data_IF_655617335775
#
_entry.id   IF_655617335775
#
_cell.length_a   1.000
_cell.length_b   1.000
_cell.length_c   1.000
_cell.angle_alpha   90.00
_cell.angle_beta   90.00
_cell.angle_gamma   90.00
#
_symmetry.space_group_name_H-M   'P 1'
#
loop_
_entity.id
_entity.type
_entity.pdbx_description
1 polymer ?
#
# COMPACT_ATOMS: atom_id res chain seq x y z
N UNK A 1 -19.77 17.31 26.71
CA UNK A 1 -18.32 16.61 26.45
C UNK A 1 -18.26 16.67 25.07
N UNK A 2 -17.16 17.23 24.95
CA UNK A 2 -16.92 17.59 22.89
C UNK A 2 -15.09 17.21 23.12
N UNK A 3 -15.21 15.96 22.63
CA UNK A 3 -14.23 14.89 21.57
C UNK A 3 -13.49 16.15 20.33
N UNK A 4 -12.40 17.22 21.30
CA UNK A 4 -11.69 17.94 20.07
C UNK A 4 -10.90 17.07 19.48
N UNK A 5 -10.27 16.44 18.21
CA UNK A 5 -9.64 15.60 17.63
C UNK A 5 -9.40 16.44 16.28
N UNK A 6 -7.13 16.65 16.91
CA UNK A 6 -6.80 17.33 15.74
C UNK A 6 -5.78 16.84 15.55
N UNK A 7 -6.08 15.25 14.69
CA UNK A 7 -4.72 14.59 13.74
C UNK A 7 -4.47 14.87 13.06
N UNK A 8 -3.29 14.88 12.92
CA UNK A 8 -2.45 15.10 11.67
C UNK A 8 -2.18 17.00 11.41
N UNK A 9 -1.61 17.59 12.78
CA UNK A 9 -1.75 18.30 12.65
C UNK A 9 -0.06 19.12 12.84
N UNK A 10 0.97 18.61 12.19
CA UNK A 10 2.39 18.46 12.31
C UNK A 10 2.77 19.89 12.59
N UNK A 11 3.52 20.17 13.48
CA UNK A 11 3.63 21.84 13.79
C UNK A 11 2.57 22.53 14.69
N UNK A 12 2.36 21.92 15.98
CA UNK A 12 1.87 22.53 16.92
C UNK A 12 3.03 22.89 17.72
N UNK A 13 2.78 24.12 18.32
CA UNK A 13 2.98 24.85 19.25
C UNK A 13 2.29 25.61 20.48
N UNK A 14 2.75 25.58 21.92
CA UNK A 14 1.98 26.46 22.69
C UNK A 14 1.72 27.90 22.46
N UNK A 15 0.45 28.29 22.74
CA UNK A 15 -0.06 29.56 22.54
C UNK A 15 -0.40 30.70 23.28
N UNK A 16 -0.16 31.37 23.69
CA UNK A 16 -0.43 32.67 24.84
C UNK A 16 -1.63 32.45 25.11
N UNK A 17 -2.30 32.16 25.99
CA UNK A 17 -3.58 31.67 27.17
C UNK A 17 -3.80 30.43 26.36
N UNK A 18 -3.31 29.45 25.65
CA UNK A 18 -3.60 28.19 25.68
C UNK A 18 -3.77 27.80 27.41
N UNK A 19 -4.70 26.61 27.33
CA UNK A 19 -4.73 25.98 28.27
C UNK A 19 -3.27 25.01 28.89
N UNK A 20 -2.33 24.82 27.95
CA UNK A 20 -1.05 24.45 28.42
C UNK A 20 -0.22 25.28 29.12
N UNK A 21 -0.19 26.80 28.28
CA UNK A 21 0.28 27.84 28.96
C UNK A 21 -0.41 27.87 30.72
N UNK A 22 -1.64 27.95 30.52
CA UNK A 22 -2.02 27.79 31.79
C UNK A 22 -2.14 26.86 32.46
N UNK A 23 -1.65 25.65 32.31
CA UNK A 23 -1.13 24.88 32.87
C UNK A 23 0.35 24.74 33.35
N UNK A 24 1.27 26.16 33.11
CA UNK A 24 2.67 26.27 33.81
C UNK A 24 3.73 25.58 31.99
N UNK A 25 3.33 25.49 30.74
CA UNK A 25 4.52 24.76 29.76
C UNK A 25 4.27 26.16 28.61
N UNK A 26 5.74 26.28 28.74
CA UNK A 26 6.48 27.33 28.64
C UNK A 26 5.35 27.93 26.72
N UNK A 27 4.94 29.26 26.45
CA UNK A 27 4.60 29.41 24.99
C UNK A 27 5.99 29.28 23.81
N UNK A 28 5.68 28.84 22.76
CA UNK A 28 6.12 28.62 22.01
C UNK A 28 6.87 27.57 22.13
N UNK A 29 6.02 26.17 23.03
CA UNK A 29 7.07 24.89 22.65
C UNK A 29 6.42 24.00 21.84
N UNK A 30 7.22 23.15 21.05
CA UNK A 30 6.55 22.99 19.63
C UNK A 30 6.85 20.78 20.30
N UNK A 31 5.12 20.67 19.98
CA UNK A 31 5.14 19.40 20.30
C UNK A 31 4.96 18.55 19.17
N UNK A 32 4.58 17.02 18.73
CA UNK A 32 4.78 16.63 17.59
C UNK A 32 4.22 15.15 17.62
N UNK A 33 3.35 15.34 18.66
CA UNK A 33 2.92 13.71 19.16
C UNK A 33 1.53 13.68 18.55
N UNK A 34 0.87 12.13 17.75
CA UNK A 34 -0.38 11.62 17.84
C UNK A 34 -0.73 11.67 19.37
N UNK A 35 -2.42 11.28 19.01
CA UNK A 35 -3.51 11.82 19.57
C UNK A 35 -2.96 12.50 20.98
N UNK A 36 -3.11 13.70 21.36
CA UNK A 36 -3.72 14.59 22.69
C UNK A 36 -5.10 14.25 22.45
N UNK A 37 -5.82 13.77 23.49
CA UNK A 37 -7.27 13.65 23.66
C UNK A 37 -7.28 14.86 24.73
N UNK A 38 -7.92 16.02 24.50
CA UNK A 38 -8.11 17.01 25.19
C UNK A 38 -9.59 17.05 25.52
N UNK A 39 -9.56 16.52 26.71
CA UNK A 39 -10.93 16.67 27.43
C UNK A 39 -11.23 17.92 28.11
N UNK A 40 -12.17 18.51 27.42
CA UNK A 40 -13.04 19.75 27.93
C UNK A 40 -14.10 19.77 28.31
N UNK A 41 -14.63 20.18 29.39
CA UNK A 41 -15.94 20.63 30.04
C UNK A 41 -16.89 21.69 29.01
N UNK A 42 -18.36 21.90 29.08
CA UNK A 42 -18.90 22.79 28.11
C UNK A 42 -18.30 24.01 28.37
N UNK A 43 -17.76 24.30 29.37
CA UNK A 43 -17.16 25.96 29.38
C UNK A 43 -15.70 25.92 28.75
N UNK A 44 -14.99 25.28 28.15
CA UNK A 44 -13.54 24.44 27.86
C UNK A 44 -12.97 24.66 28.66
N UNK A 45 -12.86 24.40 30.30
CA UNK A 45 -11.81 24.07 31.15
C UNK A 45 -11.57 22.80 30.81
N UNK A 46 -10.04 23.02 31.03
CA UNK A 46 -9.23 21.29 31.13
C UNK A 46 -9.71 20.17 32.17
N UNK A 47 -10.19 18.93 31.33
CA UNK A 47 -10.76 17.97 32.44
C UNK A 47 -9.16 16.85 32.55
N UNK A 48 -8.77 16.76 33.53
CA UNK A 48 -7.47 16.05 33.83
C UNK A 48 -8.07 14.56 33.58
N UNK A 49 -7.50 13.57 32.60
CA UNK A 49 -7.83 12.42 32.69
C UNK A 49 -6.62 11.68 32.75
N UNK A 50 -7.01 11.14 33.53
CA UNK A 50 -6.02 9.68 34.05
C UNK A 50 -5.86 8.30 33.11
N UNK A 51 -5.29 8.06 32.15
CA UNK A 51 -5.47 6.55 31.38
C UNK A 51 -5.69 5.74 32.94
N UNK A 52 -6.58 4.99 32.54
CA UNK A 52 -6.85 3.55 33.21
C UNK A 52 -5.79 2.60 33.13
N UNK A 53 -5.53 1.58 33.60
CA UNK A 53 -4.66 0.24 33.13
C UNK A 53 -5.04 -0.26 31.93
N UNK A 54 -6.63 -0.75 31.93
CA UNK A 54 -7.13 -0.73 30.85
C UNK A 54 -6.81 0.21 29.72
N UNK A 55 -7.22 1.40 29.91
CA UNK A 55 -6.27 2.42 28.75
C UNK A 55 -5.62 1.86 28.12
N UNK A 56 -4.24 2.01 28.83
CA UNK A 56 -2.90 1.52 28.78
C UNK A 56 -3.03 0.49 28.20
N UNK A 57 -3.38 -0.57 28.38
CA UNK A 57 -3.38 -2.09 28.03
C UNK A 57 -4.32 -2.37 26.85
N UNK A 58 -5.03 -1.79 26.50
CA UNK A 58 -5.93 -1.12 25.15
C UNK A 58 -5.11 -0.92 24.21
N UNK A 59 -4.67 -2.24 22.89
CA UNK A 59 -4.08 -2.35 21.94
C UNK A 59 -5.20 -2.49 21.01
N UNK A 60 -6.56 -1.48 21.27
CA UNK A 60 -7.47 -1.48 20.15
C UNK A 60 -7.23 -0.30 19.90
N UNK A 61 -6.12 0.63 19.41
CA UNK A 61 -5.51 1.43 18.63
C UNK A 61 -5.26 0.42 17.54
N UNK A 62 -5.96 0.10 16.80
CA UNK A 62 -5.35 -0.65 15.50
C UNK A 62 -4.91 1.07 14.77
N UNK A 63 -3.72 1.46 14.67
CA UNK A 63 -3.26 2.70 14.41
C UNK A 63 -3.71 2.78 13.11
N UNK A 64 -4.31 3.77 12.50
CA UNK A 64 -4.57 3.59 11.02
C UNK A 64 -2.82 4.34 10.57
N UNK A 65 -2.77 2.98 10.00
CA UNK A 65 -1.45 2.58 9.47
C UNK A 65 -0.31 3.59 9.00
N UNK A 66 0.66 3.92 10.22
CA UNK A 66 1.82 4.38 9.19
C UNK A 66 2.41 3.81 8.21
N UNK A 67 2.10 4.84 6.98
CA UNK A 67 2.88 4.16 5.73
C UNK A 67 4.00 3.35 5.97
N UNK A 68 4.06 2.01 5.97
CA UNK A 68 4.71 1.29 6.17
C UNK A 68 5.06 -0.36 7.10
N UNK A 69 3.86 -0.31 7.72
CA UNK A 69 3.30 -1.38 8.38
C UNK A 69 2.38 -2.36 7.81
N UNK A 70 2.65 -3.27 7.56
CA UNK A 70 1.56 -4.42 6.90
C UNK A 70 0.40 -4.26 7.31
N UNK A 71 -0.97 -3.85 7.95
CA UNK A 71 -1.95 -4.08 8.61
C UNK A 71 -2.34 -5.90 8.23
N UNK A 72 -4.12 -5.71 8.38
CA UNK A 72 -4.94 -7.20 8.19
C UNK A 72 -5.00 -6.62 6.98
N UNK A 73 -5.40 -5.61 6.10
CA UNK A 73 -5.93 -5.47 4.69
C UNK A 73 -5.30 -5.68 3.35
N UNK A 74 -3.68 -6.04 3.91
CA UNK A 74 -2.99 -6.50 2.84
C UNK A 74 -3.10 -7.96 2.47
N UNK A 75 -3.68 -8.39 1.25
CA UNK A 75 -4.22 -9.77 0.71
C UNK A 75 -3.40 -10.90 0.42
N UNK A 76 -2.21 -10.04 -0.25
CA UNK A 76 -0.77 -10.88 -0.75
C UNK A 76 0.47 -10.30 -0.36
N UNK A 77 1.19 -10.95 0.29
CA UNK A 77 2.44 -10.92 0.58
C UNK A 77 4.01 -11.67 0.21
N UNK A 78 4.80 -11.32 -0.53
CA UNK A 78 5.89 -12.23 -0.87
C UNK A 78 7.30 -11.26 -1.27
N UNK A 79 8.12 -12.32 -1.47
CA UNK A 79 9.25 -12.24 -1.17
C UNK A 79 10.08 -12.16 -2.64
N UNK A 80 10.50 -11.73 -3.48
CA UNK A 80 10.85 -11.52 -4.43
C UNK A 80 12.23 -11.13 -5.24
N UNK A 81 12.96 -11.78 -6.15
CA UNK A 81 13.85 -11.21 -6.76
C UNK A 81 13.84 -10.70 -7.96
N UNK A 82 14.33 -9.64 -7.99
CA UNK A 82 14.15 -8.33 -8.99
C UNK A 82 14.99 -8.80 -9.99
N UNK A 83 15.02 -9.23 -11.47
CA UNK A 83 15.23 -9.35 -12.50
C UNK A 83 15.08 -8.51 -13.52
N UNK A 84 15.89 -8.34 -14.42
CA UNK A 84 15.81 -7.75 -15.69
C UNK A 84 15.79 -8.74 -16.81
N UNK A 85 14.97 -8.41 -17.92
CA UNK A 85 14.83 -8.84 -18.80
C UNK A 85 14.83 -7.78 -20.20
N UNK A 86 15.26 -7.89 -21.35
CA UNK A 86 15.20 -7.51 -22.07
C UNK A 86 14.94 -7.73 -23.79
N UNK A 87 13.58 -7.37 -23.73
CA UNK A 87 12.75 -7.95 -24.67
C UNK A 87 13.38 -7.02 -26.39
N UNK A 88 13.51 -7.35 -27.36
CA UNK A 88 13.41 -6.47 -28.99
C UNK A 88 12.87 -5.47 -28.51
N UNK A 89 11.66 -4.65 -27.90
CA UNK A 89 10.78 -3.76 -28.17
C UNK A 89 11.04 -2.96 -26.70
N UNK A 90 11.79 -3.41 -25.93
CA UNK A 90 11.87 -2.42 -24.33
C UNK A 90 12.86 -3.25 -23.52
N UNK A 91 12.34 -2.86 -21.86
CA UNK A 91 12.95 -3.40 -20.95
C UNK A 91 12.25 -4.11 -20.40
N UNK A 92 12.32 -4.91 -19.39
CA UNK A 92 11.25 -5.17 -18.78
C UNK A 92 11.79 -5.45 -17.38
N UNK A 93 11.13 -5.12 -15.97
CA UNK A 93 12.10 -5.45 -14.64
C UNK A 93 10.66 -5.80 -13.65
N UNK A 94 11.08 -6.81 -12.97
CA UNK A 94 10.31 -7.55 -12.16
C UNK A 94 10.50 -8.96 -12.48
N UNK A 95 10.69 -10.34 -11.61
CA UNK A 95 10.88 -11.42 -12.36
C UNK A 95 10.65 -12.44 -10.70
N UNK A 96 9.60 -13.20 -11.07
CA UNK A 96 9.35 -14.41 -9.53
C UNK A 96 9.31 -15.80 -10.06
N UNK A 97 11.16 -15.88 -10.36
CA UNK A 97 11.48 -17.15 -9.79
C UNK A 97 12.07 -17.32 -8.65
N UNK A 98 11.55 -18.34 -8.02
CA UNK A 98 11.97 -18.72 -6.63
C UNK A 98 11.75 -17.85 -4.94
N UNK A 99 10.15 -17.14 -5.13
CA UNK A 99 9.62 -16.65 -4.34
C UNK A 99 9.02 -17.22 -3.49
N UNK A 100 8.88 -17.04 -2.07
CA UNK A 100 8.05 -17.28 -0.71
C UNK A 100 7.15 -16.56 -0.69
N UNK A 101 6.13 -17.08 -0.75
CA UNK A 101 4.60 -16.35 -0.14
C UNK A 101 4.16 -16.50 0.92
N UNK A 102 4.20 -15.29 1.74
CA UNK A 102 3.98 -15.14 3.16
C UNK A 102 2.59 -15.08 3.59
N UNK A 103 1.97 -14.60 2.63
CA UNK A 103 0.35 -14.45 2.95
C UNK A 103 -0.50 -14.37 1.73
N UNK A 104 -1.67 -15.24 1.74
CA UNK A 104 -2.35 -14.87 0.55
C UNK A 104 -4.09 -15.40 0.73
N UNK A 105 -5.19 -15.21 0.06
CA UNK A 105 -6.09 -15.92 0.93
C UNK A 105 -6.44 -17.00 -0.12
N UNK A 106 -6.86 -18.23 0.16
CA UNK A 106 -7.02 -19.59 -0.11
C UNK A 106 -7.60 -19.22 -1.17
N UNK A 107 -8.06 -18.40 -2.02
CA UNK A 107 -8.33 -18.94 -3.46
C UNK A 107 -6.77 -18.68 -4.82
N UNK A 108 -6.17 -18.31 -3.99
CA UNK A 108 -4.77 -18.24 -4.62
C UNK A 108 -3.83 -19.01 -4.33
N UNK A 109 -3.03 -19.71 -5.46
CA UNK A 109 -1.90 -20.49 -4.56
C UNK A 109 -0.68 -20.62 -5.42
N UNK A 110 -0.83 -19.37 -6.21
CA UNK A 110 0.60 -19.15 -6.33
C UNK A 110 0.82 -17.75 -6.66
N UNK A 111 1.78 -16.94 -6.40
CA UNK A 111 1.63 -15.79 -7.96
C UNK A 111 3.46 -15.78 -8.91
N UNK A 112 2.86 -16.40 -9.78
CA UNK A 112 3.81 -16.64 -11.19
C UNK A 112 4.33 -15.34 -11.82
N UNK A 113 3.77 -14.12 -11.32
CA UNK A 113 4.82 -13.13 -12.40
C UNK A 113 4.62 -11.49 -11.29
N UNK A 114 4.88 -11.13 -11.31
CA UNK A 114 5.55 -9.43 -11.50
C UNK A 114 6.06 -8.61 -11.95
N UNK A 115 5.74 -7.91 -13.24
CA UNK A 115 7.11 -7.44 -13.75
C UNK A 115 6.20 -5.93 -14.39
N UNK A 116 6.69 -4.85 -14.41
CA UNK A 116 6.42 -3.55 -15.09
C UNK A 116 7.41 -3.74 -16.99
N UNK A 117 7.15 -3.21 -17.91
CA UNK A 117 7.94 -3.09 -18.88
C UNK A 117 7.65 -1.21 -19.19
N UNK A 118 9.02 -0.93 -20.32
CA UNK A 118 9.25 -0.24 -20.73
C UNK A 118 9.15 0.02 -21.67
N UNK A 119 8.04 0.01 -22.80
CA UNK A 119 8.46 0.57 -24.39
C UNK A 119 8.76 2.30 -24.76
N UNK A 120 9.79 2.19 -24.86
CA UNK A 120 10.89 3.64 -25.67
C UNK A 120 10.04 3.58 -27.10
N UNK A 121 10.27 2.72 -27.68
CA UNK A 121 10.06 3.03 -29.05
C UNK A 121 8.18 2.95 -29.89
N UNK A 122 7.33 3.28 -28.68
CA UNK A 122 6.02 3.55 -28.94
C UNK A 122 6.21 5.18 -28.88
N UNK A 123 5.12 5.71 -29.50
CA UNK A 123 4.81 7.22 -29.39
C UNK A 123 3.88 7.43 -29.34
N UNK A 124 3.13 7.69 -27.94
CA UNK A 124 4.37 8.59 -26.91
C UNK A 124 4.68 6.98 -26.37
N UNK A 125 5.37 7.06 -25.88
CA UNK A 125 6.36 5.90 -24.75
C UNK A 125 5.37 5.23 -24.08
N UNK A 126 5.41 4.09 -23.84
CA UNK A 126 4.23 3.31 -22.67
C UNK A 126 5.38 2.58 -22.03
N UNK A 127 4.39 2.35 -20.48
CA UNK A 127 4.60 1.98 -19.55
C UNK A 127 3.09 0.82 -19.23
N UNK A 128 3.87 -0.91 -19.04
CA UNK A 128 2.73 -1.65 -18.86
C UNK A 128 2.64 -2.04 -17.85
N UNK A 129 2.07 -2.59 -17.01
CA UNK A 129 2.40 -3.57 -15.36
C UNK A 129 1.27 -4.84 -15.93
N UNK A 130 1.90 -6.17 -15.66
CA UNK A 130 1.26 -7.19 -15.52
C UNK A 130 1.40 -7.95 -13.85
N UNK A 131 0.26 -8.69 -13.11
CA UNK A 131 0.45 -9.69 -12.28
C UNK A 131 0.01 -10.83 -12.75
N UNK A 132 0.48 -12.33 -12.31
CA UNK A 132 0.16 -13.73 -12.81
C UNK A 132 -0.19 -14.33 -11.72
N UNK A 133 -1.35 -14.58 -11.20
CA UNK A 133 -1.96 -15.49 -10.36
C UNK A 133 -1.95 -17.12 -10.66
N UNK A 134 -1.57 -18.22 -9.95
CA UNK A 134 -2.37 -19.21 -9.76
C UNK A 134 -3.38 -19.14 -9.45
N UNK A 135 -4.50 -19.91 -9.51
CA UNK A 135 -5.70 -20.02 -8.31
C UNK A 135 -5.60 -21.31 -8.78
N UNK A 136 -6.57 -22.14 -7.67
CA UNK A 136 -6.94 -23.28 -7.06
C UNK A 136 -8.04 -24.01 -8.18
N UNK A 137 -8.63 -23.49 -8.59
CA UNK A 137 -10.40 -23.88 -9.37
C UNK A 137 -10.36 -22.61 -10.14
N UNK A 138 -11.34 -22.73 -11.15
CA UNK A 138 -11.93 -21.98 -12.52
C UNK A 138 -12.35 -21.27 -11.62
N UNK A 139 -13.25 -21.26 -10.44
CA UNK A 139 -14.55 -20.67 -9.79
C UNK A 139 -13.61 -19.72 -9.08
N UNK A 140 -12.43 -20.04 -8.40
CA UNK A 140 -11.26 -19.06 -7.79
C UNK A 140 -11.17 -18.07 -9.15
N UNK A 141 -10.75 -18.57 -10.15
CA UNK A 141 -10.60 -17.58 -11.54
C UNK A 141 -11.41 -16.49 -11.59
N UNK A 142 -12.56 -16.97 -12.11
CA UNK A 142 -13.89 -16.09 -11.82
C UNK A 142 -13.80 -15.02 -11.05
N UNK A 143 -14.57 -15.73 -9.81
CA UNK A 143 -14.05 -14.54 -8.13
C UNK A 143 -13.16 -13.76 -8.03
N UNK A 144 -11.91 -13.89 -8.35
CA UNK A 144 -10.89 -13.26 -8.33
C UNK A 144 -10.80 -12.15 -9.46
N UNK A 145 -11.05 -12.22 -10.57
CA UNK A 145 -11.23 -11.25 -11.66
C UNK A 145 -12.49 -10.27 -11.69
N UNK A 146 -13.73 -10.64 -10.66
CA UNK A 146 -14.96 -10.29 -10.55
C UNK A 146 -14.53 -9.08 -9.24
N UNK A 147 -13.46 -9.80 -8.15
CA UNK A 147 -13.17 -8.61 -7.26
C UNK A 147 -11.99 -7.47 -7.79
N UNK A 148 -10.95 -8.06 -8.48
CA UNK A 148 -10.19 -7.19 -8.80
C UNK A 148 -10.53 -6.37 -9.98
N UNK A 149 -12.00 -6.48 -10.81
CA UNK A 149 -12.28 -5.39 -11.39
C UNK A 149 -13.08 -4.18 -11.08
N UNK A 150 -13.56 -4.74 -9.70
CA UNK A 150 -14.29 -3.50 -8.82
C UNK A 150 -12.94 -2.63 -7.92
N UNK A 151 -12.60 -3.49 -7.28
CA UNK A 151 -11.23 -2.71 -6.52
C UNK A 151 -10.23 -2.25 -7.02
N UNK A 152 -9.77 -2.41 -8.28
CA UNK A 152 -8.11 -1.77 -8.87
C UNK A 152 -7.14 -2.65 -7.78
N UNK A 153 -6.03 -2.52 -7.67
CA UNK A 153 -4.98 -3.28 -7.20
C UNK A 153 -4.14 -1.73 -6.37
N UNK A 154 -3.51 -2.14 -5.38
CA UNK A 154 -2.64 -1.43 -4.68
C UNK A 154 -1.08 -2.36 -4.47
N UNK A 155 0.07 -1.80 -4.60
CA UNK A 155 1.01 -2.44 -4.25
C UNK A 155 2.26 -1.73 -3.40
N UNK A 156 2.44 -1.86 -2.50
CA UNK A 156 3.80 -1.37 -1.15
C UNK A 156 4.89 -2.18 -1.58
N UNK A 157 6.14 -1.46 -2.17
CA UNK A 157 6.99 -1.90 -2.46
C UNK A 157 7.98 -0.44 -1.75
N UNK A 158 8.87 -1.06 -0.90
CA UNK A 158 9.80 -0.28 -0.02
C UNK A 158 8.98 0.60 1.02
N UNK A 159 8.71 1.53 0.77
CA UNK A 159 8.19 2.87 1.71
C UNK A 159 7.10 3.26 0.83
N UNK A 160 7.29 2.77 -0.30
CA UNK A 160 5.89 3.71 -1.27
C UNK A 160 4.76 3.10 -1.95
N UNK A 161 3.14 3.29 -1.72
CA UNK A 161 2.09 2.72 -1.99
C UNK A 161 2.21 2.81 -3.64
N UNK A 162 2.12 2.41 -4.59
CA UNK A 162 1.72 2.63 -6.24
C UNK A 162 0.38 2.14 -6.57
N UNK A 163 -0.60 3.30 -6.30
CA UNK A 163 -2.09 3.15 -7.03
C UNK A 163 -1.86 2.62 -8.35
N UNK A 164 -2.40 1.41 -8.60
CA UNK A 164 -2.80 0.69 -9.95
C UNK A 164 -4.47 0.51 -10.47
N UNK A 165 -5.19 1.64 -9.71
CA UNK A 165 -6.67 1.25 -9.72
C UNK A 165 -7.35 1.91 -11.23
N UNK A 166 -6.53 2.30 -12.01
CA UNK A 166 -6.65 3.46 -12.89
C UNK A 166 -6.25 2.89 -14.54
N UNK A 167 -7.73 2.62 -15.01
CA UNK A 167 -7.21 1.90 -16.77
C UNK A 167 -6.89 0.48 -16.63
N UNK A 168 -7.31 -0.28 -16.08
CA UNK A 168 -7.17 -2.03 -15.95
C UNK A 168 -8.01 -2.93 -16.64
N UNK A 169 -7.58 -4.18 -16.96
CA UNK A 169 -8.39 -5.31 -17.48
C UNK A 169 -7.71 -6.59 -16.48
N UNK A 170 -8.30 -7.21 -15.63
CA UNK A 170 -8.28 -8.57 -15.12
C UNK A 170 -9.50 -9.45 -15.75
N UNK A 171 -8.44 -10.32 -16.59
CA UNK A 171 -9.25 -11.64 -17.51
C UNK A 171 -8.63 -12.92 -17.16
N UNK A 172 -9.12 -13.83 -17.21
CA UNK A 172 -8.55 -15.23 -16.93
C UNK A 172 -7.92 -15.69 -18.68
N UNK A 173 -6.98 -15.98 -18.08
CA UNK A 173 -5.49 -16.70 -19.42
C UNK A 173 -5.43 -17.70 -19.35
N UNK A 174 -5.24 -18.89 -19.97
CA UNK A 174 -4.78 -19.91 -19.88
C UNK A 174 -3.44 -20.16 -20.61
N UNK A 175 -2.31 -20.22 -19.81
CA UNK A 175 -1.12 -20.53 -20.61
C UNK A 175 -0.93 -22.22 -20.61
N UNK A 176 -0.24 -22.64 -21.55
CA UNK A 176 -0.14 -23.92 -22.00
C UNK A 176 -0.11 -25.02 -21.17
N UNK A 177 -0.41 -25.17 -19.54
CA UNK A 177 -0.38 -26.05 -19.42
C UNK A 177 -1.59 -25.98 -17.85
N UNK A 178 -1.82 -24.64 -17.46
CA UNK A 178 -2.33 -23.89 -16.10
C UNK A 178 -3.31 -22.80 -16.43
N UNK A 179 -4.43 -22.64 -15.36
CA UNK A 179 -5.33 -21.59 -15.28
C UNK A 179 -4.45 -20.65 -14.74
N UNK A 180 -4.86 -19.53 -15.48
CA UNK A 180 -3.75 -17.99 -14.55
C UNK A 180 -5.04 -17.01 -14.80
N UNK A 181 -4.95 -15.97 -13.74
CA UNK A 181 -5.62 -14.75 -13.35
C UNK A 181 -4.62 -14.07 -13.99
N UNK A 182 -4.74 -13.35 -15.18
CA UNK A 182 -3.79 -11.87 -15.72
C UNK A 182 -4.39 -10.70 -15.34
N UNK A 183 -4.09 -10.03 -14.28
CA UNK A 183 -4.46 -8.40 -14.35
C UNK A 183 -3.13 -7.97 -15.33
N UNK A 184 -3.92 -7.32 -16.35
CA UNK A 184 -2.97 -6.44 -17.30
C UNK A 184 -3.32 -4.70 -16.95
N UNK A 185 -2.93 -4.17 -16.94
CA UNK A 185 -2.43 -2.48 -17.42
C UNK A 185 -2.13 -2.51 -18.81
N UNK A 186 -3.38 -1.72 -19.77
CA UNK A 186 -2.81 -1.34 -21.35
C UNK A 186 -2.97 0.28 -20.79
N UNK A 187 -1.84 0.92 -19.88
CA UNK A 187 -2.31 1.89 -19.81
C UNK A 187 -1.67 2.91 -21.45
N UNK A 188 -2.54 3.46 -21.62
CA UNK A 188 -2.22 4.36 -23.31
C UNK A 188 -1.74 5.54 -22.72
N UNK A 189 -1.81 5.65 -22.03
CA UNK A 189 -2.03 7.39 -21.10
C UNK A 189 -0.98 7.09 -20.12
N UNK A 190 0.23 6.84 -20.00
CA UNK A 190 1.11 7.15 -18.75
C UNK A 190 0.45 7.30 -17.13
N UNK A 191 0.41 6.31 -16.77
CA UNK A 191 0.23 6.37 -14.74
C UNK A 191 1.83 6.74 -14.36
N UNK A 192 1.78 7.77 -13.79
CA UNK A 192 2.52 8.00 -13.26
C UNK A 192 3.52 6.83 -12.33
N UNK A 193 2.65 6.09 -12.14
CA UNK A 193 2.96 5.39 -10.83
C UNK A 193 2.87 3.71 -11.40
N UNK A 194 2.74 3.72 -12.71
CA UNK A 194 3.37 2.69 -13.18
C UNK A 194 4.71 2.28 -13.68
N UNK A 195 5.41 3.75 -14.19
CA UNK A 195 6.67 4.40 -14.59
C UNK A 195 7.52 4.24 -13.51
N UNK A 196 7.00 5.00 -11.80
CA UNK A 196 8.05 4.84 -11.22
C UNK A 196 8.13 3.75 -10.04
N UNK A 197 6.89 2.58 -10.60
CA UNK A 197 7.61 1.29 -10.34
C UNK A 197 8.67 0.72 -11.12
N UNK A 198 7.90 0.76 -12.26
CA UNK A 198 9.35 0.73 -13.26
C UNK A 198 10.71 1.07 -12.71
N UNK A 199 10.77 2.62 -12.22
CA UNK A 199 12.34 2.62 -12.03
C UNK A 199 12.90 2.55 -10.74
N UNK A 200 11.77 2.24 -9.83
CA UNK A 200 12.29 1.43 -8.52
C UNK A 200 12.67 0.02 -8.63
N UNK A 201 11.49 -0.80 -9.34
CA UNK A 201 12.38 -2.14 -9.92
C UNK A 201 13.33 -2.13 -10.61
N UNK A 202 13.94 -1.36 -11.45
CA UNK A 202 15.37 -0.92 -12.21
C UNK A 202 16.14 -0.97 -11.07
N UNK A 203 16.45 -0.20 -10.09
CA UNK A 203 16.86 0.21 -9.08
C UNK A 203 17.05 -0.39 -8.28
N UNK A 204 16.46 -1.94 -8.12
CA UNK A 204 16.25 -3.00 -7.06
C UNK A 204 17.06 -4.73 -7.86
N UNK A 205 17.41 -4.23 -9.25
CA UNK A 205 17.73 -5.47 -9.65
C UNK A 205 19.12 -6.48 -9.13
N UNK A 206 19.12 -7.09 -9.20
CA UNK A 206 19.83 -8.45 -8.01
C UNK A 206 19.39 -8.51 -6.62
N UNK A 207 18.60 -7.96 -6.28
CA UNK A 207 17.94 -7.85 -4.77
C UNK A 207 16.82 -8.69 -4.81
N UNK A 208 16.80 -9.38 -3.28
CA UNK A 208 15.26 -9.31 -3.01
C UNK A 208 14.51 -8.23 -2.46
N UNK A 209 13.25 -7.85 -2.41
CA UNK A 209 12.72 -7.23 -2.34
C UNK A 209 10.97 -7.76 -1.53
N UNK A 210 10.33 -7.49 -0.76
CA UNK A 210 9.22 -7.67 -0.16
C UNK A 210 7.95 -6.89 -0.91
N UNK A 211 7.30 -7.69 -1.19
CA UNK A 211 6.10 -6.67 -2.01
C UNK A 211 4.94 -7.34 -1.26
N UNK A 212 4.00 -6.24 -1.36
CA UNK A 212 2.82 -6.50 -0.40
C UNK A 212 1.69 -5.84 -1.69
N UNK A 213 0.75 -6.67 -1.72
CA UNK A 213 -0.54 -6.39 -2.72
C UNK A 213 -2.00 -6.50 -1.77
N UNK A 214 -2.65 -5.50 -2.31
CA UNK A 214 -4.19 -5.33 -1.94
C UNK A 214 -5.29 -4.67 -2.44
N UNK A 215 -6.01 -5.18 -2.90
CA UNK A 215 -7.39 -4.66 -3.15
C UNK A 215 -8.34 -4.95 -2.53
#
# INVERSE_FOLDING_TARGET
MYLVRNPGLTEQVVVENDWRAVAGIAVGTAFNFLPNIELCNAQQDFVPWVATHEDMEAMDWSGVGGVGEPGDNWKVIFDMEVGAFHPPDGEEYGVTGYTSIIQAPESIANVVSLHAWYLPELTPAKCQFAIFFTTNTLESDEQLVDELNVAGIQILLGDTVYDLSHDFRAYTFAATNENQVRFVFDDVNTSNDVYKMHQYLKSQVGRTIRVYITW
#
